data_IF_035622856467
#
_entry.id   IF_035622856467
#
_cell.length_a   1.000
_cell.length_b   1.000
_cell.length_c   1.000
_cell.angle_alpha   90.00
_cell.angle_beta   90.00
_cell.angle_gamma   90.00
#
_symmetry.space_group_name_H-M   'P 1'
#
loop_
_entity.id
_entity.type
_entity.pdbx_description
1 polymer ?
#
# COMPACT_ATOMS: atom_id res chain seq x y z
N UNK A 1 -8.13 4.88 11.53
CA UNK A 1 -6.99 4.63 11.37
C UNK A 1 -5.84 4.70 9.95
N UNK A 2 -4.75 5.11 9.92
CA UNK A 2 -4.06 4.69 8.46
C UNK A 2 -3.36 3.66 8.78
N UNK A 3 -3.16 2.35 8.47
CA UNK A 3 -2.72 1.58 8.46
C UNK A 3 -1.59 1.20 7.77
N UNK A 4 0.01 1.15 8.52
CA UNK A 4 1.25 0.71 7.89
C UNK A 4 1.70 -0.39 7.52
N UNK A 5 2.11 -0.96 6.80
CA UNK A 5 2.83 -2.34 6.39
C UNK A 5 4.34 -2.11 6.80
N UNK A 6 4.99 -3.48 7.23
CA UNK A 6 6.44 -3.50 6.85
C UNK A 6 6.90 -4.60 6.00
N UNK A 7 7.68 -4.22 5.01
CA UNK A 7 8.09 -5.10 4.50
C UNK A 7 9.48 -5.12 4.43
N UNK A 8 9.63 -6.79 5.06
CA UNK A 8 11.94 -7.06 5.55
C UNK A 8 12.02 -7.10 4.01
N UNK A 9 13.54 -6.48 4.23
CA UNK A 9 14.19 -6.62 3.08
C UNK A 9 14.83 -8.21 3.56
N UNK A 10 15.35 -8.61 1.97
CA UNK A 10 16.04 -10.01 2.31
C UNK A 10 17.73 -10.41 2.83
N UNK A 11 18.46 -8.91 2.66
CA UNK A 11 19.37 -8.49 2.85
C UNK A 11 19.95 -8.63 4.24
N UNK A 12 19.03 -7.66 4.98
CA UNK A 12 19.52 -7.37 6.60
C UNK A 12 18.24 -7.70 7.28
N UNK A 13 18.31 -8.33 8.42
CA UNK A 13 17.17 -8.71 9.22
C UNK A 13 16.65 -7.50 10.25
N UNK A 14 18.22 -6.48 9.86
CA UNK A 14 17.42 -4.87 11.27
C UNK A 14 17.32 -3.70 10.14
N UNK A 15 16.83 -4.12 8.70
CA UNK A 15 16.04 -3.12 7.45
C UNK A 15 15.21 -3.08 7.11
N UNK A 16 14.32 -2.62 7.93
CA UNK A 16 12.53 -2.53 7.91
C UNK A 16 11.92 -1.18 6.81
N UNK A 17 11.63 -1.75 5.42
CA UNK A 17 10.82 -0.48 5.30
C UNK A 17 9.64 -0.86 5.25
N UNK A 18 8.81 0.60 5.22
CA UNK A 18 7.51 0.99 6.15
C UNK A 18 6.88 1.61 4.72
N UNK A 19 5.65 0.60 4.77
CA UNK A 19 4.61 1.43 3.41
C UNK A 19 3.49 2.20 4.24
N UNK A 20 3.10 3.68 3.49
CA UNK A 20 1.72 3.61 3.91
C UNK A 20 0.72 3.17 3.39
N UNK A 21 -0.25 2.70 3.56
CA UNK A 21 -1.58 2.28 2.66
C UNK A 21 -2.79 3.43 2.99
N UNK A 22 -2.28 4.46 2.06
CA UNK A 22 -3.82 5.83 2.65
C UNK A 22 -5.44 4.68 2.46
N UNK A 23 -6.07 5.31 3.18
CA UNK A 23 -7.70 4.95 2.67
C UNK A 23 -8.61 4.65 1.51
N UNK A 24 -8.00 5.79 1.07
CA UNK A 24 -8.22 5.46 -0.31
C UNK A 24 -7.55 4.38 -1.34
N UNK A 25 -6.28 4.17 -1.01
CA UNK A 25 -5.72 3.47 -1.40
C UNK A 25 -6.47 2.02 -0.98
N UNK A 26 -6.49 1.73 0.23
CA UNK A 26 -6.82 0.42 0.88
C UNK A 26 -8.41 0.22 0.02
N UNK A 27 -9.29 1.62 -0.18
CA UNK A 27 -10.61 1.42 -1.46
C UNK A 27 -10.41 0.63 -2.27
N UNK A 28 -9.09 1.18 -2.95
CA UNK A 28 -9.08 0.61 -4.19
C UNK A 28 -8.51 -1.24 -4.15
N UNK A 29 -7.79 -1.25 -3.04
CA UNK A 29 -7.32 -2.56 -3.48
C UNK A 29 -8.97 -3.47 -2.83
N UNK A 30 -9.38 -2.79 -1.86
CA UNK A 30 -10.79 -3.95 -1.64
C UNK A 30 -11.40 -4.13 -2.51
N UNK A 31 -11.98 -2.78 -3.52
CA UNK A 31 -12.82 -3.00 -4.63
C UNK A 31 -12.24 -3.66 -5.59
N UNK A 32 -10.47 -3.64 -6.00
CA UNK A 32 -9.78 -4.66 -7.02
C UNK A 32 -10.15 -6.23 -6.68
N UNK A 33 -10.36 -6.38 -4.93
CA UNK A 33 -10.68 -7.98 -4.76
C UNK A 33 -12.35 -8.27 -5.10
N UNK A 34 -13.10 -7.52 -4.81
CA UNK A 34 -14.20 -7.46 -5.03
C UNK A 34 -14.60 -8.04 -6.23
N UNK A 35 -13.74 -6.63 -7.35
CA UNK A 35 -13.52 -7.56 -8.90
C UNK A 35 -13.09 -8.84 -9.14
N UNK A 36 -12.44 -9.40 -8.40
CA UNK A 36 -11.51 -10.49 -9.19
C UNK A 36 -12.87 -11.50 -8.49
N UNK A 37 -13.34 -11.78 -7.58
CA UNK A 37 -14.51 -12.34 -6.36
C UNK A 37 -15.46 -12.12 -6.43
N UNK A 38 -16.09 -11.91 -7.41
CA UNK A 38 -17.28 -11.13 -7.25
C UNK A 38 -18.60 -12.46 -7.08
N UNK A 39 -19.53 -11.79 -6.10
CA UNK A 39 -20.59 -12.78 -4.97
C UNK A 39 -19.81 -13.16 -4.16
N UNK A 40 -18.26 -13.31 -3.71
CA UNK A 40 -17.65 -14.18 -2.76
C UNK A 40 -17.70 -13.43 -1.27
N UNK A 41 -17.27 -13.74 -0.50
CA UNK A 41 -16.76 -13.32 0.97
C UNK A 41 -16.00 -12.56 1.22
N UNK A 42 -15.86 -11.40 2.06
CA UNK A 42 -14.19 -10.68 2.31
C UNK A 42 -14.05 -10.95 3.61
N UNK A 43 -13.13 -11.90 3.55
CA UNK A 43 -11.94 -11.92 4.52
C UNK A 43 -11.80 -10.83 5.58
N UNK A 44 -12.29 -10.43 6.12
CA UNK A 44 -11.96 -8.49 6.93
C UNK A 44 -11.03 -8.79 7.82
N UNK A 45 -10.27 -10.12 8.37
CA UNK A 45 -9.19 -10.17 9.44
C UNK A 45 -7.86 -10.24 9.04
N UNK A 46 -7.93 -11.31 7.09
CA UNK A 46 -6.96 -11.19 6.38
C UNK A 46 -6.69 -9.39 6.13
N UNK A 47 -7.50 -8.36 5.30
CA UNK A 47 -6.97 -7.37 5.42
C UNK A 47 -6.58 -6.36 6.19
N UNK A 48 -7.36 -6.77 7.18
CA UNK A 48 -7.08 -5.60 8.41
C UNK A 48 -5.72 -6.16 8.85
N UNK A 49 -5.13 -7.41 8.81
CA UNK A 49 -3.80 -8.27 8.94
C UNK A 49 -2.78 -7.60 7.62
N UNK A 50 -3.01 -7.86 6.73
CA UNK A 50 -2.21 -7.35 5.48
C UNK A 50 -1.95 -5.77 5.50
N UNK A 51 -3.08 -4.89 5.76
CA UNK A 51 -3.20 -3.35 5.44
C UNK A 51 -2.79 -2.48 6.64
N UNK A 52 -2.73 -3.16 7.67
CA UNK A 52 -1.91 -2.91 8.84
C UNK A 52 -3.05 -1.70 9.78
N UNK A 53 -4.57 -2.46 9.99
CA UNK A 53 -5.61 -1.95 10.26
C UNK A 53 -6.07 -2.32 11.30
N UNK A 54 -7.68 -1.92 11.85
CA UNK A 54 -8.71 -2.65 12.22
C UNK A 54 -9.89 -3.06 11.42
N UNK A 55 -10.29 -4.53 12.06
CA UNK A 55 -11.64 -4.84 11.26
C UNK A 55 -12.43 -4.25 10.64
N UNK A 56 -12.71 -3.31 11.95
CA UNK A 56 -13.71 -1.94 11.94
C UNK A 56 -13.17 -0.74 10.53
N UNK A 57 -12.50 -0.48 10.42
CA UNK A 57 -11.86 -0.01 9.90
C UNK A 57 -11.83 -0.35 7.77
N UNK A 58 -12.02 -1.83 7.58
CA UNK A 58 -12.09 -2.24 6.36
C UNK A 58 -14.18 -2.39 6.08
N UNK A 59 -14.45 -2.72 7.10
CA UNK A 59 -15.93 -2.74 7.50
C UNK A 59 -16.42 -1.51 6.66
N UNK A 60 -16.01 0.06 7.54
CA UNK A 60 -16.21 1.20 7.25
C UNK A 60 -15.58 1.68 5.66
N UNK A 61 -14.83 1.16 4.97
CA UNK A 61 -13.76 1.43 3.67
C UNK A 61 -15.75 0.76 2.52
N UNK A 62 -15.57 -0.53 3.17
CA UNK A 62 -16.73 -1.14 2.72
C UNK A 62 -17.99 -0.87 2.13
N UNK A 63 -18.47 0.18 3.54
CA UNK A 63 -19.75 0.46 3.37
C UNK A 63 -19.38 1.71 2.88
N UNK A 64 -18.47 2.16 2.28
CA UNK A 64 -18.04 3.63 2.08
C UNK A 64 -18.34 3.54 0.50
N UNK A 65 -17.64 2.50 0.02
CA UNK A 65 -17.69 1.92 -1.59
C UNK A 65 -19.36 1.49 -1.62
N UNK A 66 -19.88 0.68 -1.02
CA UNK A 66 -21.41 0.58 -0.89
C UNK A 66 -22.06 1.58 -1.31
N UNK A 67 -22.21 2.64 -0.37
CA UNK A 67 -22.40 4.16 -0.40
C UNK A 67 -22.25 4.69 -1.61
N UNK A 68 -21.44 4.66 -2.28
CA UNK A 68 -20.56 5.60 -3.10
C UNK A 68 -20.75 4.58 -5.11
N UNK A 69 -21.75 3.27 -4.84
CA UNK A 69 -21.92 2.94 -5.52
C UNK A 69 -21.19 2.13 -6.51
N UNK A 70 -19.94 1.54 -6.16
CA UNK A 70 -18.93 1.17 -6.45
C UNK A 70 -19.27 -0.70 -6.48
N UNK A 71 -19.55 -1.14 -5.08
CA UNK A 71 -20.00 -2.48 -5.41
C UNK A 71 -21.23 -2.56 -4.17
N UNK A 72 -22.04 -3.25 -4.23
CA UNK A 72 -23.34 -4.11 -3.24
C UNK A 72 -22.96 -4.65 -2.60
N UNK A 73 -23.81 -4.76 -1.45
CA UNK A 73 -23.87 -6.05 0.14
C UNK A 73 -24.91 -6.95 -0.32
N UNK A 74 -24.97 -7.97 -0.50
CA UNK A 74 -26.26 -8.67 -0.38
C UNK A 74 -25.92 -9.06 1.46
N UNK A 75 -27.08 -9.06 2.20
CA UNK A 75 -26.62 -9.73 3.13
C UNK A 75 -27.18 -11.70 3.05
N UNK A 76 -26.46 -12.22 3.68
CA UNK A 76 -26.73 -13.56 3.83
C UNK A 76 -27.66 -13.89 5.17
N UNK A 77 -28.44 -15.12 5.05
CA UNK A 77 -28.92 -15.60 6.23
C UNK A 77 -28.25 -17.12 6.22
N UNK A 78 -28.29 -17.81 7.54
CA UNK A 78 -27.58 -18.91 7.37
C UNK A 78 -29.38 -20.37 7.75
N UNK A 79 -29.12 -21.33 7.42
CA UNK A 79 -30.07 -22.42 7.85
C UNK A 79 -30.84 -21.80 8.32
N UNK A 80 -30.34 -21.72 9.61
CA UNK A 80 -31.17 -21.28 10.83
C UNK A 80 -31.98 -19.78 10.89
N UNK A 81 -31.68 -18.96 9.75
CA UNK A 81 -32.21 -17.80 9.91
C UNK A 81 -31.59 -16.97 10.66
N UNK A 82 -30.21 -17.09 10.67
CA UNK A 82 -29.97 -15.97 11.15
C UNK A 82 -28.22 -15.25 10.23
N UNK A 83 -28.23 -14.29 10.99
CA UNK A 83 -27.38 -13.32 9.63
C UNK A 83 -25.77 -14.07 9.66
N UNK A 84 -25.93 -14.10 8.59
CA UNK A 84 -24.08 -15.02 8.11
C UNK A 84 -23.39 -13.83 7.28
N UNK A 85 -22.32 -14.27 6.50
CA UNK A 85 -21.29 -13.40 6.24
C UNK A 85 -21.99 -12.99 4.73
N UNK A 86 -22.04 -11.81 4.87
CA UNK A 86 -21.83 -10.72 3.79
C UNK A 86 -21.36 -11.60 2.10
N UNK A 87 -21.83 -11.54 1.21
CA UNK A 87 -21.46 -11.07 -0.53
C UNK A 87 -21.37 -10.03 -0.82
N UNK A 88 -20.38 -9.81 -1.80
CA UNK A 88 -20.10 -8.46 -2.16
C UNK A 88 -19.91 -8.59 -3.56
N UNK A 89 -20.39 -7.80 -4.29
CA UNK A 89 -20.92 -7.76 -5.60
C UNK A 89 -20.40 -6.47 -6.32
N UNK A 90 -19.29 -6.65 -7.50
CA UNK A 90 -18.39 -5.62 -8.02
C UNK A 90 -19.91 -4.79 -8.99
N UNK A 91 -19.80 -3.36 -8.79
CA UNK A 91 -20.43 -2.38 -9.68
C UNK A 91 -20.00 -2.19 -10.81
N UNK A 92 -19.07 -0.64 -10.40
CA UNK A 92 -17.92 -0.20 -11.23
C UNK A 92 -16.73 -0.10 -10.64
N UNK A 93 -15.52 0.30 -11.45
CA UNK A 93 -13.91 0.52 -10.52
C UNK A 93 -13.95 2.12 -10.38
N UNK A 94 -13.23 2.19 -9.61
CA UNK A 94 -12.86 4.06 -9.19
C UNK A 94 -11.84 3.74 -10.53
N UNK A 95 -12.29 5.48 -10.92
CA UNK A 95 -11.34 6.20 -12.17
C UNK A 95 -10.35 6.93 -11.22
N UNK A 96 -9.01 5.99 -10.86
CA UNK A 96 -7.36 6.15 -10.80
C UNK A 96 -6.57 5.65 -11.47
N UNK A 97 -5.61 6.23 -11.33
CA UNK A 97 -4.66 5.50 -11.71
C UNK A 97 -4.11 4.64 -10.88
N UNK A 98 -4.01 4.34 -9.54
CA UNK A 98 -3.81 3.43 -8.37
C UNK A 98 -4.90 2.34 -8.81
N UNK A 99 -6.27 2.16 -8.64
CA UNK A 99 -6.79 1.23 -9.50
C UNK A 99 -6.51 0.66 -10.69
N UNK A 100 -6.03 1.43 -11.57
CA UNK A 100 -5.55 0.77 -12.96
C UNK A 100 -4.52 -0.12 -13.17
N UNK A 101 -3.61 0.05 -11.63
CA UNK A 101 -2.40 -0.84 -11.80
C UNK A 101 -2.80 -1.76 -10.95
N UNK A 102 -4.30 -2.28 -10.96
CA UNK A 102 -4.58 -3.49 -10.39
C UNK A 102 -4.52 -3.52 -9.28
N UNK A 103 -4.43 -3.21 -7.98
CA UNK A 103 -3.77 -2.98 -6.71
C UNK A 103 -4.03 -4.13 -6.09
N UNK A 104 -3.30 -5.05 -5.46
CA UNK A 104 -3.48 -6.51 -4.49
C UNK A 104 -2.58 -6.34 -3.48
N UNK A 105 -3.22 -6.89 -2.37
CA UNK A 105 -2.07 -7.41 -1.32
C UNK A 105 -0.46 -7.90 -1.36
N UNK A 106 -0.30 -8.85 -2.08
CA UNK A 106 0.64 -9.10 -2.88
C UNK A 106 1.38 -8.17 -3.52
N UNK A 107 0.72 -6.97 -3.90
CA UNK A 107 1.69 -5.45 -4.48
C UNK A 107 1.89 -5.03 -3.61
N UNK A 108 1.53 -4.53 -2.95
CA UNK A 108 1.56 -3.80 -1.38
C UNK A 108 3.02 -4.17 -0.90
N UNK A 109 3.45 -5.37 -0.40
CA UNK A 109 4.45 -5.97 -0.22
C UNK A 109 5.33 -6.61 -0.71
N UNK A 110 5.29 -6.17 -2.01
CA UNK A 110 5.95 -6.39 -3.37
C UNK A 110 7.33 -5.56 -3.36
N UNK A 111 8.87 -6.15 -2.90
CA UNK A 111 9.64 -5.52 -2.80
C UNK A 111 10.06 -4.54 -3.72
N UNK A 112 9.69 -4.50 -5.48
CA UNK A 112 9.61 -3.65 -6.33
C UNK A 112 8.65 -1.99 -6.02
N UNK A 113 7.93 -1.78 -5.18
CA UNK A 113 6.95 -0.85 -4.25
C UNK A 113 6.16 -0.33 -5.97
N UNK A 114 5.32 -1.62 -6.87
CA UNK A 114 4.57 -1.44 -7.84
C UNK A 114 3.67 -0.71 -8.01
N UNK A 115 3.52 -0.04 -6.63
CA UNK A 115 1.91 0.58 -6.72
C UNK A 115 2.92 1.98 -5.87
N UNK A 116 4.04 2.20 -6.17
CA UNK A 116 4.51 3.38 -5.90
C UNK A 116 3.79 3.79 -4.63
N UNK A 117 3.94 3.20 -3.27
CA UNK A 117 3.24 3.37 -2.11
C UNK A 117 4.24 4.75 -1.40
N UNK A 118 3.75 5.24 -0.52
CA UNK A 118 4.20 6.47 0.09
C UNK A 118 5.70 4.73 1.22
N UNK A 119 6.86 5.21 0.86
CA UNK A 119 7.58 4.59 1.58
C UNK A 119 8.61 4.98 2.34
N UNK A 120 9.13 4.62 3.98
CA UNK A 120 10.28 5.20 4.78
C UNK A 120 11.01 4.23 5.36
N UNK A 121 12.12 4.09 5.05
CA UNK A 121 13.59 3.70 5.24
C UNK A 121 13.30 4.16 6.99
N UNK A 122 13.83 3.16 7.97
CA UNK A 122 14.17 3.11 9.14
C UNK A 122 15.14 4.17 9.50
N UNK A 123 16.55 4.14 8.60
CA UNK A 123 17.58 4.79 8.58
C UNK A 123 16.95 6.60 8.01
N UNK A 124 16.26 6.60 7.71
CA UNK A 124 15.45 8.19 7.65
C UNK A 124 15.26 9.21 9.18
N UNK A 125 15.03 8.15 9.82
CA UNK A 125 14.39 8.55 11.41
C UNK A 125 15.83 8.55 12.48
N UNK A 126 17.16 7.90 12.08
CA UNK A 126 18.34 7.99 12.93
C UNK A 126 18.59 9.41 13.35
N UNK A 127 17.98 10.82 13.20
CA UNK A 127 18.62 12.05 13.41
C UNK A 127 17.53 12.22 14.55
N UNK A 128 17.28 12.36 15.73
CA UNK A 128 16.62 12.71 16.90
C UNK A 128 17.06 14.48 17.30
N UNK A 129 15.97 15.69 16.56
CA UNK A 129 16.72 16.51 17.21
C UNK A 129 16.70 16.86 18.57
N UNK A 130 17.63 17.29 18.91
CA UNK A 130 17.70 17.51 20.75
C UNK A 130 18.50 16.77 21.32
N UNK A 131 18.48 15.15 20.95
CA UNK A 131 19.43 14.15 21.70
C UNK A 131 20.99 14.58 21.28
N UNK A 132 21.68 14.76 22.46
CA UNK A 132 23.12 14.78 22.57
C UNK A 132 23.59 13.76 23.37
N UNK A 133 23.73 12.72 22.97
CA UNK A 133 24.80 11.41 23.81
C UNK A 133 25.66 10.89 22.92
N UNK A 134 26.58 10.22 23.75
CA UNK A 134 28.01 9.93 22.88
C UNK A 134 28.00 8.88 21.78
N UNK A 135 26.77 8.40 21.16
CA UNK A 135 25.96 7.67 20.34
C UNK A 135 25.80 8.71 19.23
N UNK A 136 25.07 9.49 19.46
CA UNK A 136 24.56 10.53 18.65
C UNK A 136 25.03 12.28 18.76
N UNK A 137 26.56 11.97 18.08
CA UNK A 137 26.85 13.09 17.93
C UNK A 137 26.95 14.14 16.69
N UNK A 138 27.47 15.11 16.51
CA UNK A 138 27.53 16.04 15.21
C UNK A 138 27.73 15.53 13.77
N UNK A 139 28.82 14.63 14.16
CA UNK A 139 30.06 13.92 12.69
C UNK A 139 28.73 12.41 12.63
N UNK A 140 27.86 11.74 13.59
CA UNK A 140 27.58 10.37 13.31
C UNK A 140 26.12 11.05 12.87
N UNK A 141 25.35 12.46 12.80
CA UNK A 141 24.24 12.88 11.94
C UNK A 141 24.93 13.17 11.01
N UNK A 142 25.73 13.86 10.80
CA UNK A 142 26.18 14.22 9.14
C UNK A 142 26.58 12.90 8.49
N UNK A 143 27.02 11.94 8.81
CA UNK A 143 27.12 10.61 8.05
C UNK A 143 25.93 10.19 8.01
N UNK A 144 25.02 9.84 8.97
CA UNK A 144 23.48 9.69 8.49
C UNK A 144 22.93 10.14 7.23
N UNK A 145 22.89 11.52 7.61
CA UNK A 145 22.28 12.51 7.09
C UNK A 145 23.11 12.35 5.15
N UNK A 146 24.23 12.26 5.53
CA UNK A 146 25.01 11.81 3.84
C UNK A 146 24.29 10.44 3.58
N UNK A 147 24.39 9.60 4.20
CA UNK A 147 23.90 8.15 3.57
C UNK A 147 22.42 7.90 3.49
N UNK A 148 21.75 8.97 4.04
CA UNK A 148 20.34 8.81 3.51
C UNK A 148 20.35 9.86 2.54
N UNK A 149 20.78 10.81 1.68
CA UNK A 149 20.76 11.21 0.87
C UNK A 149 21.25 10.39 -0.14
N UNK A 150 22.24 9.90 0.06
CA UNK A 150 22.90 8.81 -1.12
C UNK A 150 21.94 7.63 -1.37
N UNK A 151 21.20 7.19 -0.35
CA UNK A 151 19.99 6.40 -0.73
C UNK A 151 18.82 6.71 -1.29
N UNK A 152 19.00 7.72 -1.18
CA UNK A 152 17.21 8.30 -1.81
C UNK A 152 17.59 8.58 -3.19
N UNK A 153 18.34 9.25 -3.67
CA UNK A 153 19.45 9.32 -4.60
C UNK A 153 19.38 8.15 -5.77
N UNK A 154 19.96 7.00 -5.25
CA UNK A 154 19.97 5.69 -5.50
C UNK A 154 18.45 5.20 -5.82
N UNK A 155 17.63 5.50 -4.71
CA UNK A 155 16.50 4.87 -5.05
C UNK A 155 15.85 5.66 -6.02
N UNK A 156 15.90 7.28 -6.67
CA UNK A 156 15.14 7.74 -7.20
C UNK A 156 15.57 7.71 -8.89
N UNK A 157 16.95 6.76 -8.51
CA UNK A 157 17.79 6.67 -9.95
C UNK A 157 17.02 5.16 -10.62
N UNK A 158 16.21 4.22 -9.53
CA UNK A 158 15.78 2.91 -9.61
C UNK A 158 14.18 3.15 -10.15
N UNK A 159 13.80 4.37 -9.46
CA UNK A 159 12.02 4.64 -9.55
C UNK A 159 12.18 5.18 -11.40
N UNK A 160 13.14 5.80 -11.49
CA UNK A 160 13.18 6.70 -12.78
C UNK A 160 13.45 5.34 -14.00
N UNK A 161 14.65 4.44 -13.66
CA UNK A 161 14.38 3.36 -14.54
C UNK A 161 13.78 2.76 -14.62
N UNK A 162 12.37 2.65 -13.25
CA UNK A 162 11.29 1.44 -13.92
C UNK A 162 10.29 1.78 -13.81
N UNK A 163 10.62 3.51 -14.53
CA UNK A 163 8.86 4.30 -15.12
C UNK A 163 9.78 4.50 -16.12
N UNK A 164 11.02 4.39 -16.61
CA UNK A 164 11.38 4.44 -17.99
C UNK A 164 10.78 2.63 -18.72
N UNK A 165 10.81 1.85 -18.00
CA UNK A 165 10.74 0.61 -18.43
C UNK A 165 9.56 0.29 -18.30
N UNK A 166 8.30 1.00 -17.27
CA UNK A 166 6.79 0.47 -17.69
C UNK A 166 5.99 1.31 -18.61
N UNK A 167 6.39 2.48 -19.04
CA UNK A 167 6.13 3.12 -20.01
C UNK A 167 6.16 2.01 -21.60
N UNK A 168 5.17 2.26 -21.90
CA UNK A 168 4.81 1.59 -23.34
C UNK A 168 5.83 2.26 -24.35
N UNK A 169 6.12 1.53 -25.11
CA UNK A 169 6.76 2.28 -26.27
C UNK A 169 6.15 2.78 -27.14
N UNK A 170 5.41 3.76 -26.89
CA UNK A 170 4.65 4.81 -27.99
C UNK A 170 4.54 6.33 -28.38
N UNK A 171 5.68 6.28 -26.82
CA UNK A 171 6.33 7.76 -27.05
C UNK A 171 7.65 8.19 -27.45
N UNK A 172 8.35 7.28 -28.57
CA UNK A 172 8.64 7.90 -29.72
C UNK A 172 8.93 8.85 -30.11
N UNK A 173 8.94 10.31 -29.52
CA UNK A 173 8.91 11.22 -30.11
C UNK A 173 9.37 11.23 -31.89
N UNK A 174 8.72 11.39 -33.31
CA UNK A 174 9.23 11.49 -34.20
C UNK A 174 10.09 12.38 -34.22
N UNK A 175 11.35 11.55 -34.77
CA UNK A 175 12.69 11.91 -35.27
C UNK A 175 12.35 12.76 -36.48
N UNK A 176 12.86 14.59 -36.12
CA UNK A 176 12.56 15.41 -37.45
C UNK A 176 14.54 15.21 -38.03
#
# INVERSE_FOLDING_TARGET
MYGYVIVREMDDDNDALVRKVTPFQRRCILLYWVKTNDGGTVDMLYFACYLGCEVRTIQYDLHWLEKQGYLSIEPTVDEHGATSVNKYHFIRGIESEFYDFKPTVKKVYGKGNALALREWHWDDYKDIPGAYDWYHNAFDKFQNYSELMSKRHKKRKIEDKRMTEIRPPFLKKPQK
#
